data_IF_791396374549
#
_entry.id   IF_791396374549
#
_cell.length_a   1.000
_cell.length_b   1.000
_cell.length_c   1.000
_cell.angle_alpha   90.00
_cell.angle_beta   90.00
_cell.angle_gamma   90.00
#
_symmetry.space_group_name_H-M   'P 1'
#
loop_
_entity.id
_entity.type
_entity.pdbx_description
1 polymer ?
#
# COMPACT_ATOMS: atom_id res chain seq x y z
N UNK A 1 -9.11 -20.20 -79.04
CA UNK A 1 -9.84 -19.22 -78.80
C UNK A 1 -10.57 -18.80 -77.43
N UNK A 2 -10.18 -17.58 -76.68
CA UNK A 2 -10.14 -17.25 -75.43
C UNK A 2 -11.81 -17.49 -74.54
N UNK A 3 -10.95 -17.20 -73.46
CA UNK A 3 -12.30 -17.16 -72.16
C UNK A 3 -12.57 -18.76 -71.51
N UNK A 4 -12.56 -18.16 -70.20
CA UNK A 4 -12.69 -17.66 -69.23
C UNK A 4 -13.07 -17.91 -67.71
N UNK A 5 -12.70 -17.33 -66.60
CA UNK A 5 -13.38 -17.92 -65.55
C UNK A 5 -12.70 -18.71 -64.26
N UNK A 6 -12.11 -18.10 -63.05
CA UNK A 6 -12.23 -18.45 -61.67
C UNK A 6 -13.46 -17.61 -61.30
N UNK A 7 -13.70 -18.24 -59.91
CA UNK A 7 -13.16 -19.56 -58.47
C UNK A 7 -14.48 -19.86 -57.91
N UNK A 8 -14.22 -20.91 -56.94
CA UNK A 8 -15.00 -21.16 -55.39
C UNK A 8 -14.51 -22.04 -55.60
N UNK A 9 -14.07 -22.49 -53.88
CA UNK A 9 -14.32 -22.66 -52.77
C UNK A 9 -14.78 -23.98 -52.30
N UNK A 10 -13.58 -24.40 -51.48
CA UNK A 10 -13.86 -25.57 -50.41
C UNK A 10 -14.21 -25.41 -49.35
N UNK A 11 -14.99 -25.73 -48.83
CA UNK A 11 -15.28 -26.07 -47.37
C UNK A 11 -15.79 -27.50 -46.63
N UNK A 12 -15.66 -28.18 -46.21
CA UNK A 12 -16.01 -28.15 -44.61
C UNK A 12 -14.69 -29.28 -43.90
N UNK A 13 -14.29 -29.11 -42.62
CA UNK A 13 -15.11 -29.83 -41.47
C UNK A 13 -14.23 -31.11 -41.53
N UNK A 14 -13.71 -31.67 -39.70
CA UNK A 14 -13.96 -31.45 -38.74
C UNK A 14 -13.01 -32.44 -37.31
N UNK A 15 -12.58 -31.60 -36.38
CA UNK A 15 -12.31 -32.47 -34.86
C UNK A 15 -10.66 -33.03 -35.34
N UNK A 16 -9.49 -31.71 -34.63
CA UNK A 16 -9.00 -32.44 -33.59
C UNK A 16 -8.77 -31.15 -32.19
N UNK A 17 -9.42 -31.24 -31.50
CA UNK A 17 -9.06 -29.67 -30.55
C UNK A 17 -8.02 -30.16 -29.49
N UNK A 18 -7.21 -29.08 -30.27
CA UNK A 18 -6.02 -28.61 -29.33
C UNK A 18 -6.76 -27.70 -28.27
N UNK A 19 -5.99 -28.25 -27.16
CA UNK A 19 -6.43 -26.99 -25.45
C UNK A 19 -5.83 -25.94 -25.66
N UNK A 20 -6.27 -24.90 -25.26
CA UNK A 20 -5.81 -23.58 -24.99
C UNK A 20 -4.36 -23.47 -24.29
N UNK A 21 -3.23 -23.43 -25.69
CA UNK A 21 -2.05 -23.33 -24.76
C UNK A 21 -2.34 -22.24 -23.38
N UNK A 22 -1.68 -21.92 -22.33
CA UNK A 22 -1.71 -21.55 -21.13
C UNK A 22 -1.27 -19.78 -21.72
N UNK A 23 -2.35 -19.14 -21.44
CA UNK A 23 -1.99 -17.67 -21.58
C UNK A 23 -0.42 -17.48 -21.78
N UNK A 24 -0.31 -16.77 -22.97
CA UNK A 24 1.01 -15.60 -22.82
C UNK A 24 0.96 -14.84 -21.42
N UNK A 25 1.89 -15.26 -20.48
CA UNK A 25 1.95 -14.78 -19.36
C UNK A 25 2.11 -13.06 -19.56
N UNK A 26 1.15 -11.78 -19.64
CA UNK A 26 1.86 -10.67 -19.88
C UNK A 26 3.03 -10.30 -19.18
N UNK A 27 4.40 -10.09 -19.79
CA UNK A 27 5.25 -9.97 -19.02
C UNK A 27 5.00 -8.57 -18.81
N UNK A 28 4.77 -8.34 -17.19
CA UNK A 28 4.77 -6.73 -16.53
C UNK A 28 6.22 -6.30 -16.70
N UNK A 29 6.39 -5.99 -17.86
CA UNK A 29 8.00 -4.91 -18.14
C UNK A 29 7.76 -3.51 -17.08
N UNK A 30 8.14 -3.80 -16.11
CA UNK A 30 8.60 -2.58 -15.17
C UNK A 30 10.00 -2.09 -15.80
N UNK A 31 9.75 -1.18 -16.88
CA UNK A 31 11.16 -0.84 -16.51
C UNK A 31 11.72 0.26 -15.42
N UNK A 32 12.60 -0.03 -14.45
CA UNK A 32 13.24 0.36 -13.99
C UNK A 32 13.85 1.10 -14.61
N UNK A 33 14.33 2.23 -15.83
CA UNK A 33 15.34 2.69 -16.12
C UNK A 33 16.60 2.89 -15.33
N UNK A 34 17.47 2.40 -15.79
CA UNK A 34 18.81 3.36 -14.52
C UNK A 34 18.88 4.78 -14.89
N UNK A 35 18.49 5.55 -13.34
CA UNK A 35 18.52 7.09 -13.48
C UNK A 35 19.50 7.67 -14.37
N UNK A 36 20.47 7.16 -15.37
CA UNK A 36 21.74 7.09 -15.97
C UNK A 36 21.27 7.76 -17.70
N UNK A 37 19.97 7.13 -17.64
CA UNK A 37 19.45 7.04 -19.31
C UNK A 37 18.54 7.74 -19.80
N UNK A 38 18.23 8.71 -18.98
CA UNK A 38 17.57 10.08 -19.02
C UNK A 38 17.55 10.91 -18.42
N UNK A 39 17.75 12.06 -18.99
CA UNK A 39 17.49 13.81 -17.93
C UNK A 39 16.16 14.32 -17.91
N UNK A 40 16.04 14.73 -16.88
CA UNK A 40 15.42 15.98 -16.44
C UNK A 40 15.29 17.44 -16.86
N UNK A 41 15.03 17.59 -18.06
CA UNK A 41 15.39 18.64 -18.45
C UNK A 41 14.56 19.87 -17.36
N UNK A 42 15.24 20.85 -17.34
CA UNK A 42 14.35 22.44 -16.78
C UNK A 42 12.73 22.58 -17.43
N UNK A 43 11.69 22.81 -16.61
CA UNK A 43 10.42 22.53 -17.23
C UNK A 43 10.20 23.91 -18.10
N UNK A 44 10.69 24.83 -17.65
CA UNK A 44 10.55 26.08 -18.64
C UNK A 44 10.85 26.02 -19.74
N UNK A 45 12.14 26.30 -19.56
CA UNK A 45 13.11 26.03 -20.44
C UNK A 45 12.72 25.18 -21.82
N UNK A 46 12.22 23.96 -21.72
CA UNK A 46 11.72 22.81 -21.84
C UNK A 46 10.09 23.40 -22.47
N UNK A 47 8.95 24.21 -22.00
CA UNK A 47 8.06 24.10 -22.71
C UNK A 47 8.85 25.53 -23.56
N UNK A 48 9.12 26.28 -22.96
CA UNK A 48 9.52 27.52 -23.78
C UNK A 48 10.09 27.20 -25.30
N UNK A 49 10.83 25.57 -25.40
CA UNK A 49 11.35 25.56 -26.73
C UNK A 49 10.25 24.85 -28.17
N UNK A 50 9.07 24.22 -27.01
CA UNK A 50 8.30 23.51 -27.89
C UNK A 50 7.06 24.43 -28.39
N UNK A 51 6.97 25.73 -27.31
CA UNK A 51 5.40 26.70 -27.56
C UNK A 51 5.71 27.12 -28.96
N UNK A 52 6.31 27.87 -29.71
CA UNK A 52 6.21 28.62 -31.18
C UNK A 52 5.93 27.24 -32.18
N UNK A 53 5.85 26.12 -31.88
CA UNK A 53 5.85 24.79 -32.47
C UNK A 53 4.12 24.92 -32.75
N UNK A 54 4.37 24.58 -31.12
CA UNK A 54 2.89 24.05 -30.49
C UNK A 54 1.51 25.05 -31.21
N UNK A 55 1.77 26.19 -31.00
CA UNK A 55 1.27 27.48 -31.43
C UNK A 55 0.88 27.42 -33.18
N UNK A 56 0.98 26.95 -34.11
CA UNK A 56 1.39 26.87 -35.27
C UNK A 56 0.43 25.63 -35.05
N UNK A 57 0.45 24.92 -34.40
CA UNK A 57 -0.72 23.62 -34.84
C UNK A 57 -1.78 23.21 -34.04
N UNK A 58 -1.87 24.61 -32.97
CA UNK A 58 -3.44 24.62 -31.61
C UNK A 58 -3.41 25.80 -31.24
N UNK A 59 -4.65 26.02 -31.46
CA UNK A 59 -5.33 26.86 -31.37
C UNK A 59 -5.56 27.31 -29.82
N UNK A 60 -5.69 26.26 -29.05
CA UNK A 60 -5.51 26.71 -28.00
C UNK A 60 -4.63 25.28 -26.83
N UNK A 61 -3.62 25.41 -25.98
CA UNK A 61 -2.27 24.91 -25.66
C UNK A 61 -2.44 24.68 -23.99
N UNK A 62 -2.70 23.33 -23.80
CA UNK A 62 -2.78 22.42 -22.71
C UNK A 62 -1.69 22.11 -22.00
N UNK A 63 -0.92 22.68 -20.75
CA UNK A 63 0.56 22.36 -20.55
C UNK A 63 -0.42 21.13 -19.26
N UNK A 64 0.02 19.90 -18.83
CA UNK A 64 0.36 18.70 -17.87
C UNK A 64 1.47 18.94 -16.97
N UNK A 65 1.24 19.40 -15.66
CA UNK A 65 2.57 19.71 -14.82
C UNK A 65 2.26 18.66 -14.09
N UNK A 66 3.45 17.96 -13.39
CA UNK A 66 3.73 17.00 -12.30
C UNK A 66 5.08 17.35 -11.62
N UNK A 67 4.53 17.98 -10.78
CA UNK A 67 6.01 18.22 -9.50
C UNK A 67 5.55 19.00 -8.02
N UNK A 68 6.59 19.24 -7.24
CA UNK A 68 5.89 19.88 -5.97
C UNK A 68 5.29 21.10 -6.07
N UNK A 69 4.28 21.59 -5.37
CA UNK A 69 3.81 23.23 -5.65
C UNK A 69 4.36 24.07 -5.64
N UNK A 70 5.27 23.70 -4.79
CA UNK A 70 6.27 24.96 -4.58
C UNK A 70 7.42 25.46 -6.09
N UNK A 71 7.98 24.39 -6.65
CA UNK A 71 8.28 24.14 -7.62
C UNK A 71 7.85 24.45 -8.57
N UNK A 72 6.45 23.90 -9.04
CA UNK A 72 5.57 24.40 -9.98
C UNK A 72 5.37 25.62 -10.13
N UNK A 73 5.22 25.94 -8.86
CA UNK A 73 4.13 27.77 -8.86
C UNK A 73 5.56 28.56 -9.31
N UNK A 74 6.72 28.28 -8.83
CA UNK A 74 7.68 28.83 -8.93
C UNK A 74 7.96 28.97 -11.05
N UNK A 75 7.71 27.82 -11.47
CA UNK A 75 7.89 27.29 -12.99
C UNK A 75 6.85 28.06 -13.37
N UNK A 76 6.07 27.65 -13.26
CA UNK A 76 4.44 28.62 -14.06
C UNK A 76 4.69 30.06 -13.96
N UNK A 77 5.56 30.99 -13.11
CA UNK A 77 5.41 32.32 -13.14
C UNK A 77 6.42 32.31 -14.80
N UNK A 78 7.31 31.86 -14.49
CA UNK A 78 8.03 31.83 -16.12
C UNK A 78 7.57 31.20 -17.45
N UNK A 79 6.57 30.27 -17.25
CA UNK A 79 6.42 29.81 -18.32
C UNK A 79 5.98 30.28 -19.86
N UNK A 80 6.05 30.05 -20.75
CA UNK A 80 5.38 30.44 -21.75
C UNK A 80 4.08 30.50 -21.83
N UNK A 81 3.30 31.51 -22.56
CA UNK A 81 2.02 31.83 -22.69
C UNK A 81 1.00 30.55 -22.82
N UNK A 82 0.54 29.50 -22.39
CA UNK A 82 -0.51 28.72 -22.52
C UNK A 82 -1.64 28.85 -21.33
N UNK A 83 -2.39 28.19 -22.25
CA UNK A 83 -3.97 28.79 -22.16
C UNK A 83 -4.47 28.00 -20.84
N UNK A 84 -4.10 26.81 -20.91
CA UNK A 84 -4.84 26.47 -19.46
C UNK A 84 -3.36 25.06 -18.83
N UNK A 85 -3.45 25.58 -17.82
CA UNK A 85 -2.54 24.39 -17.12
C UNK A 85 -3.22 23.40 -15.91
N UNK A 86 -2.83 22.49 -16.13
CA UNK A 86 -3.53 21.30 -15.22
C UNK A 86 -2.21 20.52 -13.95
N UNK A 87 -2.21 20.95 -12.85
CA UNK A 87 -0.90 20.67 -12.34
C UNK A 87 -1.78 19.52 -11.30
N UNK A 88 -0.45 18.52 -11.28
CA UNK A 88 -0.35 17.50 -10.05
C UNK A 88 0.47 17.57 -9.09
N UNK A 89 0.48 16.48 -8.13
CA UNK A 89 1.66 15.86 -7.23
C UNK A 89 1.68 16.82 -6.02
N UNK A 90 0.39 17.45 -5.49
CA UNK A 90 0.52 17.96 -4.35
C UNK A 90 -1.08 17.55 -2.73
N UNK A 91 -0.47 17.52 -2.52
CA UNK A 91 -1.29 16.64 -0.91
C UNK A 91 -2.29 17.98 -0.67
N UNK A 92 -2.04 19.40 -0.58
CA UNK A 92 -3.26 20.21 0.00
C UNK A 92 -3.82 20.93 -1.20
N UNK A 93 -5.30 21.35 -0.40
CA UNK A 93 -5.91 22.26 -1.57
C UNK A 93 -5.34 23.18 -2.08
N UNK A 94 -4.52 23.71 -2.66
CA UNK A 94 -4.11 24.89 -3.40
C UNK A 94 -5.14 25.92 -3.75
N UNK A 95 -5.29 27.14 -2.83
CA UNK A 95 -5.46 28.30 -3.18
C UNK A 95 -5.07 28.61 -4.80
N UNK A 96 -6.03 28.96 -6.14
CA UNK A 96 -5.79 29.75 -6.49
C UNK A 96 -4.53 30.41 -6.91
N UNK A 97 -3.54 29.94 -7.46
CA UNK A 97 -2.11 30.86 -7.73
C UNK A 97 -2.90 31.16 -9.04
N UNK A 98 -3.44 32.74 -9.41
CA UNK A 98 -3.52 33.65 -11.22
C UNK A 98 -2.04 33.33 -11.43
N UNK A 99 -2.01 32.55 -12.39
CA UNK A 99 -1.17 33.25 -13.65
C UNK A 99 -1.72 34.02 -14.24
N UNK A 100 -1.42 35.57 -14.23
CA UNK A 100 -1.98 36.98 -15.10
C UNK A 100 -2.45 36.29 -16.74
N UNK A 101 -1.53 35.23 -17.48
CA UNK A 101 -1.46 35.12 -18.54
C UNK A 101 -2.35 33.60 -19.16
N UNK A 102 -2.39 32.58 -17.76
CA UNK A 102 -2.79 31.32 -18.33
C UNK A 102 -4.02 30.74 -16.78
N UNK A 103 -4.68 30.14 -17.18
CA UNK A 103 -6.22 29.71 -15.78
C UNK A 103 -4.95 28.46 -15.38
N UNK A 104 -5.26 28.17 -14.16
CA UNK A 104 -4.29 27.04 -13.86
C UNK A 104 -5.15 26.16 -12.52
N UNK A 105 -5.42 25.23 -12.88
CA UNK A 105 -6.11 24.06 -12.04
C UNK A 105 -4.77 23.04 -11.38
N UNK A 106 -5.53 22.86 -10.16
CA UNK A 106 -4.99 21.61 -9.47
C UNK A 106 -5.78 20.27 -9.54
N UNK A 107 -5.62 19.13 -9.97
CA UNK A 107 -6.41 18.02 -9.79
C UNK A 107 -6.19 17.04 -8.24
N UNK A 108 -5.71 17.32 -7.34
CA UNK A 108 -5.41 17.23 -6.18
C UNK A 108 -4.52 15.95 -6.43
N UNK A 109 -5.12 14.95 -5.52
CA UNK A 109 -4.76 13.57 -5.15
C UNK A 109 -5.82 12.62 -4.92
N UNK A 110 -5.03 11.19 -5.51
CA UNK A 110 -5.73 9.88 -5.00
C UNK A 110 -7.15 9.76 -5.82
N UNK A 111 -7.36 10.93 -6.90
CA UNK A 111 -8.77 10.86 -7.55
C UNK A 111 -10.03 11.15 -6.89
N UNK A 112 -9.56 11.82 -5.37
CA UNK A 112 -10.89 12.72 -4.95
C UNK A 112 -11.48 13.64 -5.14
N UNK A 113 -11.11 14.55 -6.60
CA UNK A 113 -11.68 15.06 -6.97
C UNK A 113 -11.38 15.04 -8.69
N UNK A 114 -12.17 15.36 -9.55
CA UNK A 114 -12.09 15.61 -10.92
C UNK A 114 -12.63 16.72 -11.30
N UNK A 115 -11.41 17.38 -12.34
CA UNK A 115 -11.66 19.31 -12.71
C UNK A 115 -12.07 18.76 -13.90
N UNK A 116 -13.03 20.14 -13.94
CA UNK A 116 -14.11 20.13 -15.18
C UNK A 116 -13.73 21.41 -15.31
N UNK A 117 -12.73 21.53 -17.27
CA UNK A 117 -12.27 22.75 -17.68
C UNK A 117 -13.96 23.08 -18.72
N UNK A 118 -14.67 24.35 -18.60
CA UNK A 118 -15.31 24.47 -19.74
C UNK A 118 -14.55 25.75 -20.40
N UNK A 119 -14.31 25.39 -21.87
CA UNK A 119 -13.31 26.08 -22.46
C UNK A 119 -14.45 26.96 -23.44
N UNK A 120 -14.42 28.30 -24.00
CA UNK A 120 -15.20 28.97 -24.54
C UNK A 120 -13.90 30.22 -25.50
N UNK A 121 -14.76 30.55 -26.31
CA UNK A 121 -14.29 31.95 -27.06
C UNK A 121 -13.11 31.28 -28.85
N UNK A 122 -12.50 31.75 -29.28
CA UNK A 122 -11.89 31.75 -30.23
C UNK A 122 -10.25 32.10 -30.61
N UNK A 123 -9.52 31.59 -31.34
CA UNK A 123 -7.91 31.39 -31.48
C UNK A 123 -7.74 32.77 -30.47
N UNK A 124 -6.53 32.91 -29.73
CA UNK A 124 -6.02 34.09 -29.35
C UNK A 124 -6.80 34.88 -28.07
N UNK A 125 -7.91 34.26 -27.78
CA UNK A 125 -9.04 35.04 -26.62
C UNK A 125 -9.55 33.99 -26.20
N UNK A 126 -9.60 32.41 -26.14
CA UNK A 126 -9.95 31.69 -25.14
C UNK A 126 -10.22 32.07 -23.44
N UNK A 127 -11.33 31.76 -23.31
CA UNK A 127 -11.58 31.30 -22.10
C UNK A 127 -11.84 30.21 -21.51
N UNK A 128 -11.16 29.62 -20.20
CA UNK A 128 -11.43 28.62 -19.54
C UNK A 128 -11.88 28.70 -18.55
N UNK A 129 -13.15 28.31 -17.59
CA UNK A 129 -13.60 28.04 -16.21
C UNK A 129 -13.11 26.74 -15.99
N UNK A 130 -13.03 27.03 -14.75
CA UNK A 130 -12.57 25.62 -13.97
C UNK A 130 -12.95 24.99 -12.66
N UNK A 131 -13.51 24.21 -12.54
CA UNK A 131 -14.42 23.73 -11.66
C UNK A 131 -13.84 22.83 -10.78
N UNK A 132 -13.27 21.86 -9.47
CA UNK A 132 -13.45 21.08 -9.26
C UNK A 132 -14.62 20.60 -8.33
N UNK A 133 -14.71 19.11 -8.34
CA UNK A 133 -15.61 18.46 -8.31
C UNK A 133 -15.29 16.77 -7.21
N UNK A 134 -15.68 17.18 -6.27
CA UNK A 134 -15.36 16.01 -5.22
C UNK A 134 -15.76 14.59 -5.60
N UNK A 135 -15.25 13.80 -5.77
CA UNK A 135 -15.37 12.55 -5.69
C UNK A 135 -15.78 11.76 -4.25
N UNK A 136 -16.81 11.98 -4.16
CA UNK A 136 -17.48 10.89 -2.81
C UNK A 136 -18.28 9.98 -3.01
N UNK A 137 -18.93 9.68 -2.08
CA UNK A 137 -19.91 8.19 -1.86
C UNK A 137 -21.82 9.01 -2.79
N UNK A 138 -21.48 9.92 -2.95
CA UNK A 138 -22.89 10.09 -4.01
C UNK A 138 -22.87 10.00 -5.02
N UNK A 139 -21.55 9.75 -5.99
CA UNK A 139 -21.24 9.82 -7.34
C UNK A 139 -21.51 7.91 -7.45
N UNK A 140 -22.32 7.65 -7.89
CA UNK A 140 -22.58 6.38 -7.84
C UNK A 140 -21.22 5.68 -8.81
N UNK A 141 -21.54 4.10 -8.67
CA UNK A 141 -19.87 3.46 -9.33
C UNK A 141 -20.82 2.97 -10.59
N UNK A 142 -20.13 2.88 -11.70
CA UNK A 142 -20.29 2.45 -12.95
C UNK A 142 -19.88 0.70 -12.89
N UNK A 143 -21.04 -0.14 -13.36
CA UNK A 143 -21.07 -1.47 -13.07
C UNK A 143 -19.90 -1.92 -13.70
N UNK A 144 -20.02 -1.82 -14.97
CA UNK A 144 -18.43 -2.14 -15.61
C UNK A 144 -17.05 -1.17 -15.29
N UNK A 145 -17.19 -0.20 -14.41
CA UNK A 145 -15.91 -0.34 -14.21
C UNK A 145 -15.41 -1.40 -12.48
N UNK A 146 -16.36 -1.48 -11.71
CA UNK A 146 -16.66 -1.93 -10.62
C UNK A 146 -16.49 -3.60 -11.30
N UNK A 147 -16.91 -4.17 -12.28
CA UNK A 147 -16.17 -5.52 -12.84
C UNK A 147 -14.69 -5.72 -13.02
N UNK A 148 -14.33 -4.49 -13.62
CA UNK A 148 -12.92 -4.57 -14.10
C UNK A 148 -11.91 -4.16 -12.63
N UNK A 149 -12.42 -4.07 -11.87
CA UNK A 149 -12.31 -3.69 -10.53
C UNK A 149 -11.93 -4.87 -9.38
N UNK A 150 -12.97 -5.54 -9.40
CA UNK A 150 -13.17 -6.93 -8.97
C UNK A 150 -12.60 -8.02 -9.52
N UNK A 151 -12.49 -8.28 -11.09
CA UNK A 151 -11.40 -8.92 -11.44
C UNK A 151 -10.35 -8.53 -11.55
N UNK A 152 -9.46 -7.75 -11.42
CA UNK A 152 -8.22 -7.18 -11.11
C UNK A 152 -7.68 -7.29 -9.53
N UNK A 153 -8.83 -7.37 -8.71
CA UNK A 153 -8.68 -7.46 -6.97
C UNK A 153 -8.72 -9.06 -6.84
N UNK A 154 -9.45 -10.05 -8.08
CA UNK A 154 -9.16 -11.49 -8.09
C UNK A 154 -8.23 -11.50 -8.46
N UNK A 155 -7.38 -11.19 -9.31
CA UNK A 155 -5.83 -11.21 -10.12
C UNK A 155 -4.72 -11.12 -9.21
N UNK A 156 -4.87 -10.81 -7.93
CA UNK A 156 -3.93 -10.51 -6.94
C UNK A 156 -3.36 -11.51 -6.67
N UNK A 157 -4.26 -12.33 -6.61
CA UNK A 157 -3.73 -13.81 -5.71
C UNK A 157 -2.62 -13.89 -6.55
N UNK A 158 -2.54 -14.24 -7.99
CA UNK A 158 -1.63 -14.69 -8.60
C UNK A 158 -0.42 -13.42 -8.95
N UNK A 159 -0.21 -12.55 -8.03
CA UNK A 159 1.21 -11.85 -8.57
C UNK A 159 2.27 -12.36 -7.72
N UNK A 160 3.18 -12.46 -8.42
CA UNK A 160 4.34 -13.29 -7.77
C UNK A 160 4.41 -12.86 -5.92
N UNK A 161 4.46 -14.06 -5.72
CA UNK A 161 4.36 -13.82 -4.18
C UNK A 161 5.80 -14.25 -4.18
N UNK A 162 6.95 -13.39 -4.32
CA UNK A 162 8.69 -14.16 -3.61
C UNK A 162 8.66 -14.30 -2.84
N UNK A 163 9.00 -15.81 -1.84
CA UNK A 163 9.43 -16.00 -0.84
C UNK A 163 10.55 -15.29 -0.27
N UNK A 164 9.77 -14.85 0.64
CA UNK A 164 11.24 -13.89 1.62
C UNK A 164 11.65 -14.90 2.60
N UNK A 165 12.90 -15.57 1.94
CA UNK A 165 13.36 -16.36 3.77
C UNK A 165 13.58 -15.50 4.59
N UNK A 166 12.87 -15.91 5.32
CA UNK A 166 13.54 -14.72 6.76
C UNK A 166 15.37 -15.29 7.44
N UNK A 167 15.54 -14.35 7.03
CA UNK A 167 17.12 -14.08 7.49
C UNK A 167 17.28 -13.80 9.09
N UNK A 168 15.91 -13.30 9.61
CA UNK A 168 16.69 -13.05 10.91
C UNK A 168 15.27 -13.14 11.47
N UNK A 169 15.04 -14.13 12.91
CA UNK A 169 14.04 -14.14 13.21
C UNK A 169 13.73 -13.59 15.05
N UNK A 170 12.71 -12.16 14.92
CA UNK A 170 13.04 -11.50 16.04
C UNK A 170 11.44 -11.77 16.74
N UNK A 171 10.00 -11.61 15.72
CA UNK A 171 8.74 -11.74 16.24
C UNK A 171 8.35 -13.25 17.20
N UNK A 172 7.53 -12.74 18.04
CA UNK A 172 6.83 -13.94 18.75
C UNK A 172 5.75 -13.83 18.91
N UNK A 173 5.04 -13.18 18.07
CA UNK A 173 3.52 -13.26 17.69
C UNK A 173 2.36 -12.87 19.26
N UNK A 174 1.75 -12.60 18.73
CA UNK A 174 0.75 -11.92 20.09
C UNK A 174 0.19 -12.93 20.82
N UNK A 175 -0.47 -14.39 20.47
CA UNK A 175 -0.27 -15.75 20.93
C UNK A 175 0.39 -16.29 22.02
N UNK A 176 1.63 -15.69 21.77
CA UNK A 176 2.80 -16.39 22.63
C UNK A 176 3.11 -14.58 23.95
N UNK A 177 2.68 -13.77 23.53
CA UNK A 177 2.83 -12.61 24.49
C UNK A 177 1.33 -12.96 25.27
N UNK A 178 0.18 -13.44 25.12
CA UNK A 178 -0.78 -13.67 25.99
C UNK A 178 -0.32 -14.12 27.09
N UNK A 179 0.58 -15.26 26.88
CA UNK A 179 1.07 -15.92 27.86
C UNK A 179 1.64 -15.20 29.50
N UNK A 180 2.25 -14.49 29.71
CA UNK A 180 2.51 -13.21 30.64
C UNK A 180 1.46 -12.15 30.34
N UNK A 181 1.01 -11.80 29.23
CA UNK A 181 0.33 -10.16 29.30
C UNK A 181 -1.15 -10.92 28.69
N UNK A 182 -2.25 -11.33 29.42
CA UNK A 182 -3.35 -11.80 28.99
C UNK A 182 -4.43 -11.00 29.12
N UNK A 183 -4.27 -9.68 30.10
CA UNK A 183 -4.94 -8.36 30.09
C UNK A 183 -5.01 -7.28 29.04
N UNK A 184 -3.30 -7.57 28.48
CA UNK A 184 -3.27 -6.85 27.34
C UNK A 184 -3.97 -7.29 26.24
N UNK A 185 -3.49 -8.52 25.89
CA UNK A 185 -3.99 -9.31 25.29
C UNK A 185 -5.69 -9.50 24.64
N UNK A 186 -6.19 -9.62 26.08
CA UNK A 186 -7.49 -9.30 25.58
C UNK A 186 -8.22 -8.23 25.49
N UNK A 187 -7.53 -6.72 25.64
CA UNK A 187 -8.19 -5.41 25.24
C UNK A 187 -7.45 -5.26 23.84
N UNK A 188 -5.99 -5.93 23.22
CA UNK A 188 -5.76 -6.28 22.11
C UNK A 188 -7.02 -6.31 21.11
N UNK A 189 -7.79 -7.60 21.34
CA UNK A 189 -8.82 -8.48 20.66
C UNK A 189 -9.94 -7.60 20.18
N UNK A 190 -10.05 -6.52 21.44
CA UNK A 190 -11.47 -5.89 20.73
C UNK A 190 -11.39 -4.59 20.06
N UNK A 191 -10.20 -4.59 19.59
CA UNK A 191 -9.53 -3.75 18.68
C UNK A 191 -9.36 -3.98 17.42
N UNK A 192 -10.23 -2.84 15.93
CA UNK A 192 -9.71 -3.55 14.82
C UNK A 192 -8.43 -3.90 14.15
N UNK A 193 -7.44 -3.61 14.94
CA UNK A 193 -5.52 -4.20 14.26
C UNK A 193 -5.93 -5.59 14.36
N UNK A 194 -6.92 -6.46 15.85
CA UNK A 194 -6.89 -7.49 16.10
C UNK A 194 -7.64 -8.64 14.83
N UNK A 195 -8.34 -7.45 13.98
CA UNK A 195 -9.00 -8.55 12.72
C UNK A 195 -8.82 -7.67 11.56
N UNK A 196 -7.21 -7.08 11.55
CA UNK A 196 -7.12 -6.18 10.53
C UNK A 196 -7.26 -6.71 8.99
N UNK A 197 -6.51 -8.46 9.09
CA UNK A 197 -6.47 -9.43 7.66
C UNK A 197 -8.08 -9.53 7.49
N UNK A 198 -9.24 -9.53 8.27
CA UNK A 198 -10.60 -9.56 7.84
C UNK A 198 -11.43 -8.60 7.29
N UNK A 199 -11.00 -7.35 7.41
CA UNK A 199 -11.64 -6.56 6.53
C UNK A 199 -10.67 -6.25 5.11
N UNK A 200 -9.65 -7.09 4.70
CA UNK A 200 -9.26 -7.18 3.67
C UNK A 200 -9.71 -8.12 2.89
N UNK A 201 -10.01 -9.73 3.71
CA UNK A 201 -10.94 -10.62 3.20
C UNK A 201 -12.26 -9.98 2.86
N UNK A 202 -12.54 -9.72 3.48
CA UNK A 202 -14.37 -8.82 2.96
C UNK A 202 -14.24 -7.98 2.09
N UNK A 203 -13.51 -7.63 1.59
CA UNK A 203 -13.10 -6.24 0.82
C UNK A 203 -12.35 -7.25 -0.64
N UNK A 204 -11.74 -8.40 -1.25
CA UNK A 204 -11.36 -9.06 -1.70
C UNK A 204 -9.96 -8.59 -2.15
N UNK A 205 -8.78 -8.14 -1.05
CA UNK A 205 -7.73 -7.60 -0.79
C UNK A 205 -6.52 -7.94 -0.03
N UNK A 206 -7.37 -9.42 0.29
CA UNK A 206 -5.96 -10.28 0.79
C UNK A 206 -4.87 -10.68 0.88
N UNK A 207 -4.81 -10.57 -0.69
CA UNK A 207 -3.76 -10.56 -1.90
C UNK A 207 -2.69 -9.20 -2.18
N UNK A 208 -3.46 -8.23 -1.87
CA UNK A 208 -3.43 -6.83 -2.51
C UNK A 208 -1.90 -6.25 -1.60
N UNK A 209 -0.78 -6.11 -2.35
CA UNK A 209 0.29 -5.84 -1.63
C UNK A 209 0.99 -4.67 -1.40
N UNK A 210 -0.48 -3.55 -1.49
CA UNK A 210 -0.76 -2.59 -1.17
C UNK A 210 -1.00 -2.23 0.56
N UNK A 211 -1.85 -2.93 0.22
CA UNK A 211 -2.83 -3.09 1.98
C UNK A 211 -2.11 -4.31 2.90
N UNK A 212 -1.57 -4.68 2.65
CA UNK A 212 -0.47 -5.92 3.36
C UNK A 212 0.17 -5.30 4.42
N UNK A 213 1.20 -4.34 4.11
CA UNK A 213 1.71 -3.39 4.93
C UNK A 213 1.09 -2.61 6.17
N UNK A 214 -0.08 -2.17 6.08
CA UNK A 214 -1.21 -1.54 7.03
C UNK A 214 -1.35 -2.81 7.70
N UNK A 215 -2.11 -4.07 7.08
CA UNK A 215 -3.25 -5.11 7.67
C UNK A 215 -2.13 -6.04 8.29
N UNK A 216 -0.92 -6.16 8.20
CA UNK A 216 -0.65 -7.36 8.65
C UNK A 216 0.55 -7.27 10.04
N UNK A 217 1.32 -8.37 10.44
CA UNK A 217 2.67 -7.90 11.56
C UNK A 217 3.63 -8.30 10.05
N UNK A 218 4.68 -7.13 10.00
CA UNK A 218 6.32 -7.22 9.25
C UNK A 218 5.73 -7.43 8.44
N UNK A 219 5.11 -7.21 7.08
CA UNK A 219 4.88 -7.65 5.92
C UNK A 219 6.21 -7.96 5.31
N UNK A 220 6.27 -9.02 5.13
CA UNK A 220 7.66 -9.36 4.07
C UNK A 220 8.89 -9.59 4.87
N UNK A 221 8.64 -8.98 5.87
CA UNK A 221 10.53 -8.64 7.00
C UNK A 221 10.41 -9.51 8.31
N UNK A 222 11.56 -10.02 8.64
CA UNK A 222 11.70 -11.12 9.47
C UNK A 222 11.68 -12.48 8.92
N UNK A 223 10.91 -12.80 10.19
CA UNK A 223 10.00 -14.21 9.81
C UNK A 223 8.07 -13.88 10.13
N UNK A 224 8.00 -12.61 9.46
CA UNK A 224 6.67 -11.82 9.94
C UNK A 224 5.29 -12.16 8.75
N UNK A 225 4.73 -11.87 8.36
CA UNK A 225 3.79 -11.99 7.51
C UNK A 225 3.91 -12.22 6.15
N UNK A 226 3.88 -13.64 5.52
CA UNK A 226 4.15 -13.91 4.15
C UNK A 226 3.09 -13.74 3.34
N UNK A 227 2.25 -15.04 3.72
CA UNK A 227 0.66 -15.34 3.53
C UNK A 227 -0.22 -15.57 4.31
N UNK A 228 -1.18 -16.44 4.03
CA UNK A 228 -2.53 -16.88 5.05
C UNK A 228 -2.03 -18.27 4.95
N UNK A 229 -1.51 -19.03 4.42
CA UNK A 229 -0.89 -20.29 4.18
C UNK A 229 0.45 -20.83 5.02
N UNK A 230 1.68 -20.15 5.12
CA UNK A 230 2.70 -20.40 5.77
C UNK A 230 2.69 -19.42 7.01
N UNK A 231 2.11 -18.44 7.25
CA UNK A 231 2.23 -17.55 8.42
C UNK A 231 1.04 -16.41 8.55
N UNK A 232 0.02 -17.16 9.36
CA UNK A 232 -1.32 -17.38 9.34
C UNK A 232 -1.65 -16.82 10.78
N UNK A 233 -0.74 -16.73 11.84
CA UNK A 233 0.25 -16.58 13.41
C UNK A 233 0.44 -14.52 13.13
N UNK A 234 0.52 -14.16 11.77
CA UNK A 234 1.20 -12.64 11.83
C UNK A 234 -0.37 -12.04 11.26
N UNK A 235 -1.17 -12.62 10.47
CA UNK A 235 -2.05 -12.41 9.80
C UNK A 235 -3.35 -11.04 10.77
N UNK A 236 -2.46 -10.22 11.18
CA UNK A 236 -3.43 -8.89 11.47
C UNK A 236 -2.31 -8.17 12.40
N UNK A 237 -2.59 -6.58 12.76
CA UNK A 237 -1.80 -5.80 13.37
C UNK A 237 -1.53 -6.38 14.70
N UNK A 238 -0.68 -7.11 15.16
CA UNK A 238 -0.28 -7.33 16.42
C UNK A 238 0.44 -6.65 17.92
N UNK A 239 0.87 -7.23 18.80
CA UNK A 239 1.42 -6.55 19.75
C UNK A 239 3.06 -5.97 19.20
N UNK A 240 3.47 -6.56 18.18
CA UNK A 240 5.39 -6.35 17.70
C UNK A 240 5.22 -4.21 16.80
N UNK A 241 4.21 -3.96 16.24
CA UNK A 241 3.88 -3.35 15.53
C UNK A 241 4.01 -2.51 16.20
N UNK A 242 3.44 -1.98 17.42
CA UNK A 242 3.23 -0.87 18.69
C UNK A 242 4.38 -1.52 19.29
N UNK A 243 5.29 -2.33 19.80
CA UNK A 243 5.89 -2.45 20.76
C UNK A 243 7.38 -2.45 20.83
N UNK A 244 7.36 -3.13 19.23
CA UNK A 244 8.36 -3.91 18.04
C UNK A 244 8.65 -5.24 18.63
N UNK A 245 9.62 -6.24 17.90
CA UNK A 245 9.95 -7.12 18.18
C UNK A 245 10.16 -8.15 19.19
N UNK A 246 9.51 -8.62 20.08
CA UNK A 246 9.50 -9.09 21.35
C UNK A 246 10.44 -10.69 21.08
N UNK A 247 10.36 -11.63 20.33
CA UNK A 247 11.07 -12.86 20.81
C UNK A 247 12.44 -12.70 21.46
N UNK A 248 13.23 -12.08 21.57
CA UNK A 248 14.09 -11.80 22.81
C UNK A 248 13.93 -11.53 24.01
N UNK A 249 13.19 -10.86 24.11
CA UNK A 249 12.10 -10.20 25.55
C UNK A 249 11.79 -11.81 25.94
N UNK A 250 11.24 -12.70 25.15
CA UNK A 250 10.24 -13.87 25.62
C UNK A 250 11.38 -15.03 25.99
N UNK A 251 12.64 -15.08 25.65
CA UNK A 251 13.55 -15.94 25.48
C UNK A 251 14.49 -15.42 26.83
N UNK A 252 14.33 -14.17 27.64
CA UNK A 252 15.23 -13.62 28.18
C UNK A 252 14.32 -13.82 29.65
N UNK A 253 12.86 -13.52 29.67
CA UNK A 253 12.33 -13.92 30.72
C UNK A 253 11.75 -15.30 31.08
N UNK A 254 11.75 -16.03 29.89
CA UNK A 254 11.23 -17.50 29.80
C UNK A 254 12.86 -18.25 30.71
N UNK A 255 14.07 -17.74 29.87
CA UNK A 255 15.45 -18.21 31.13
C UNK A 255 15.46 -17.75 32.55
N UNK A 256 15.03 -16.31 32.60
CA UNK A 256 14.87 -15.88 33.98
C UNK A 256 13.86 -16.70 34.63
N UNK A 257 12.45 -17.27 34.71
CA UNK A 257 11.57 -18.09 34.91
C UNK A 257 11.67 -19.13 35.37
N UNK A 258 12.41 -20.23 34.49
CA UNK A 258 12.88 -21.51 34.54
C UNK A 258 13.89 -21.80 34.64
N UNK A 259 15.43 -20.79 35.21
CA UNK A 259 16.62 -21.10 35.50
C UNK A 259 16.60 -21.35 37.28
N UNK A 260 16.85 -22.76 38.01
CA UNK A 260 17.02 -22.64 39.29
C UNK A 260 17.94 -22.95 40.05
N UNK A 261 18.43 -22.48 41.11
CA UNK A 261 19.78 -22.27 41.74
C UNK A 261 20.81 -21.77 41.58
N UNK A 262 20.39 -20.35 40.41
CA UNK A 262 21.23 -19.31 40.53
C UNK A 262 21.80 -18.74 41.70
N UNK A 263 23.25 -18.31 41.43
CA UNK A 263 23.82 -17.21 42.89
C UNK A 263 23.31 -15.94 42.50
N UNK A 264 23.26 -15.36 43.69
CA UNK A 264 22.67 -14.06 43.09
C UNK A 264 23.23 -12.69 42.08
N UNK A 265 24.29 -13.19 41.99
CA UNK A 265 25.55 -12.75 40.84
C UNK A 265 24.85 -12.99 39.72
N UNK A 266 24.78 -13.97 39.37
CA UNK A 266 23.85 -15.22 37.71
C UNK A 266 22.48 -14.44 37.64
N UNK A 267 21.41 -14.36 38.94
CA UNK A 267 20.50 -13.68 38.90
C UNK A 267 20.32 -12.81 38.25
N UNK A 268 21.21 -11.83 38.98
CA UNK A 268 21.09 -10.09 38.53
C UNK A 268 21.43 -10.54 37.15
N UNK A 269 22.40 -10.99 36.78
CA UNK A 269 22.71 -11.03 35.30
C UNK A 269 21.85 -11.54 34.36
N UNK A 270 21.43 -12.51 34.32
CA UNK A 270 20.14 -12.65 34.08
C UNK A 270 18.83 -11.25 33.76
N UNK A 271 18.86 -10.58 34.88
CA UNK A 271 17.87 -9.67 35.38
C UNK A 271 18.14 -8.67 34.73
N UNK A 272 19.27 -7.88 34.01
CA UNK A 272 19.70 -7.25 33.73
C UNK A 272 19.55 -7.27 32.22
N UNK A 273 19.61 -8.44 31.94
CA UNK A 273 19.86 -8.81 30.37
C UNK A 273 18.39 -9.03 29.89
N UNK A 274 17.48 -9.38 30.62
CA UNK A 274 16.28 -9.10 30.56
C UNK A 274 15.50 -7.95 30.73
N UNK A 275 15.86 -6.81 31.54
CA UNK A 275 15.70 -5.37 31.36
C UNK A 275 16.10 -4.98 29.93
N UNK A 276 17.29 -5.27 29.28
CA UNK A 276 17.75 -4.92 27.84
C UNK A 276 17.16 -5.38 26.66
N UNK A 277 16.06 -6.37 26.77
CA UNK A 277 15.23 -6.77 25.86
C UNK A 277 13.85 -6.44 26.34
N UNK A 278 13.47 -5.52 27.11
CA UNK A 278 11.88 -4.80 26.88
C UNK A 278 11.49 -4.36 25.71
N UNK A 279 10.39 -4.83 25.58
CA UNK A 279 9.63 -3.84 24.14
C UNK A 279 9.38 -2.50 24.46
N UNK A 280 9.36 -1.74 23.65
CA UNK A 280 8.77 -0.50 23.46
C UNK A 280 7.65 -0.17 24.33
N UNK A 281 7.21 0.52 25.85
CA UNK A 281 6.19 0.69 25.94
C UNK A 281 5.51 1.47 25.81
N UNK A 282 5.80 3.06 25.29
CA UNK A 282 4.79 3.77 24.54
C UNK A 282 5.30 4.02 23.01
N UNK A 283 4.45 3.76 22.17
CA UNK A 283 5.14 3.42 20.71
C UNK A 283 4.65 5.20 20.44
N UNK A 284 5.44 5.25 19.21
CA UNK A 284 5.33 6.66 18.70
C UNK A 284 4.80 7.12 18.31
N UNK A 285 4.03 8.60 17.60
CA UNK A 285 3.15 9.04 17.02
C UNK A 285 3.60 8.51 15.51
N UNK A 286 4.68 8.87 15.13
CA UNK A 286 4.92 8.33 13.65
C UNK A 286 4.97 6.70 13.16
N UNK A 287 4.77 5.49 14.17
CA UNK A 287 4.09 4.41 13.82
C UNK A 287 2.79 4.38 13.51
N UNK A 288 1.78 4.95 14.21
CA UNK A 288 0.73 4.94 13.64
C UNK A 288 0.66 5.84 12.68
N UNK A 289 0.64 6.91 11.93
CA UNK A 289 0.66 7.69 10.98
C UNK A 289 1.61 7.19 9.65
N UNK A 290 2.29 6.07 9.83
CA UNK A 290 2.41 5.11 8.90
C UNK A 290 1.48 4.24 8.14
N UNK A 291 0.59 4.15 8.38
CA UNK A 291 -0.48 3.37 8.43
C UNK A 291 -1.64 4.60 7.99
N UNK A 292 -2.01 5.14 9.03
CA UNK A 292 -3.17 6.34 9.64
C UNK A 292 -2.84 7.77 8.49
N UNK A 293 -2.29 7.79 7.63
CA UNK A 293 -2.42 8.75 6.64
C UNK A 293 -4.01 9.53 6.38
N UNK A 294 -3.52 10.58 5.33
CA UNK A 294 -4.84 11.14 4.36
C UNK A 294 -5.52 10.05 3.43
N UNK A 295 -3.97 8.72 3.17
CA UNK A 295 -4.72 8.20 2.06
C UNK A 295 -5.55 7.09 2.78
N UNK A 296 -4.96 6.28 3.87
CA UNK A 296 -5.58 5.05 4.20
C UNK A 296 -6.60 5.44 5.81
N UNK A 297 -6.47 7.05 6.01
CA UNK A 297 -7.88 6.59 7.06
C UNK A 297 -7.77 8.72 7.22
N UNK A 298 -8.42 9.39 7.00
CA UNK A 298 -8.61 10.89 6.71
C UNK A 298 -9.29 10.95 7.76
N UNK A 299 -9.88 10.05 8.27
CA UNK A 299 -10.36 10.25 9.65
C UNK A 299 -9.67 10.79 11.00
N UNK A 300 -8.68 9.91 11.23
CA UNK A 300 -7.49 9.59 12.55
C UNK A 300 -7.28 10.90 13.12
N UNK A 301 -7.22 10.97 14.62
CA UNK A 301 -6.67 12.35 15.00
C UNK A 301 -6.29 10.90 16.19
N UNK A 302 -4.07 11.40 16.56
CA UNK A 302 -3.96 10.58 16.95
C UNK A 302 -4.04 10.61 18.41
N UNK A 303 -4.24 11.54 18.83
CA UNK A 303 -4.25 11.69 20.48
C UNK A 303 -5.86 11.46 20.90
N UNK A 304 -7.05 11.03 20.35
CA UNK A 304 -8.14 10.74 20.28
C UNK A 304 -8.50 9.13 19.99
N UNK A 305 -7.82 8.78 19.12
CA UNK A 305 -7.19 7.18 18.39
C UNK A 305 -6.25 6.58 18.98
N UNK A 306 -5.67 7.20 19.71
CA UNK A 306 -4.82 6.29 20.42
C UNK A 306 -5.07 5.83 21.92
N UNK A 307 -6.00 6.78 22.60
CA UNK A 307 -7.04 6.03 23.77
C UNK A 307 -7.82 4.67 23.23
N UNK A 308 -8.35 4.41 22.51
CA UNK A 308 -9.14 3.02 21.80
C UNK A 308 -8.25 2.22 21.97
N UNK A 309 -6.62 2.32 22.23
CA UNK A 309 -5.60 1.08 21.49
C UNK A 309 -5.08 0.90 23.26
N UNK A 310 -5.20 1.82 24.39
CA UNK A 310 -4.07 1.77 25.47
C UNK A 310 -5.20 0.60 25.98
N UNK A 311 -3.98 -0.22 26.50
CA UNK A 311 -4.20 -1.73 28.00
C UNK A 311 -4.09 -1.15 29.19
N UNK A 312 -4.52 0.01 29.70
CA UNK A 312 -4.13 0.28 31.34
C UNK A 312 -4.08 -0.28 32.19
N UNK A 313 -3.58 -2.10 32.08
CA UNK A 313 -3.89 -2.74 33.43
C UNK A 313 -2.69 -2.56 34.47
N UNK A 314 -3.34 -2.93 35.82
CA UNK A 314 -1.92 -2.81 36.63
C UNK A 314 -1.17 -4.15 35.87
N UNK A 315 0.44 -4.24 36.34
CA UNK A 315 1.19 -5.37 35.72
C UNK A 315 0.99 -6.44 37.10
N UNK A 316 0.21 -7.12 36.82
CA UNK A 316 0.64 -8.02 38.05
C UNK A 316 1.36 -9.52 37.44
N UNK A 317 2.29 -9.68 38.73
CA UNK A 317 3.22 -10.47 38.12
C UNK A 317 2.95 -11.91 37.94
N UNK A 318 2.56 -12.21 37.12
CA UNK A 318 2.33 -13.46 36.17
C UNK A 318 2.92 -14.59 36.23
N UNK A 319 3.38 -15.51 37.25
CA UNK A 319 3.71 -16.80 37.32
C UNK A 319 3.61 -17.52 35.92
N UNK A 320 4.89 -17.74 35.01
CA UNK A 320 4.24 -18.40 33.96
C UNK A 320 4.08 -19.58 33.96
N UNK A 321 2.78 -20.27 33.59
CA UNK A 321 2.36 -21.37 33.56
C UNK A 321 3.14 -22.14 32.31
N UNK A 322 3.90 -23.25 32.81
CA UNK A 322 4.32 -24.08 31.75
C UNK A 322 3.78 -24.65 30.30
N UNK A 323 4.09 -24.07 28.95
CA UNK A 323 3.39 -24.43 27.98
C UNK A 323 3.38 -25.90 27.72
N UNK A 324 2.50 -26.49 27.49
CA UNK A 324 2.31 -28.02 27.03
C UNK A 324 3.41 -28.00 25.55
N UNK A 325 3.71 -29.34 25.50
CA UNK A 325 4.85 -29.35 23.69
C UNK A 325 4.08 -28.95 22.82
N UNK A 326 4.52 -28.26 21.99
CA UNK A 326 4.18 -28.08 20.79
C UNK A 326 3.42 -29.53 19.84
N UNK A 327 2.15 -29.63 19.97
CA UNK A 327 1.63 -30.92 19.14
C UNK A 327 2.64 -31.10 17.89
N UNK A 328 2.89 -32.70 17.52
CA UNK A 328 3.96 -33.27 16.49
C UNK A 328 3.50 -32.60 15.39
N UNK A 329 4.70 -32.60 14.69
CA UNK A 329 3.76 -31.50 13.40
C UNK A 329 3.58 -32.98 12.82
N UNK A 330 2.38 -32.71 12.02
CA UNK A 330 1.44 -33.50 10.99
C UNK A 330 2.21 -33.09 9.79
N UNK A 331 2.62 -34.53 9.17
CA UNK A 331 3.46 -35.07 8.09
C UNK A 331 2.29 -34.99 6.84
N UNK A 332 2.51 -33.91 5.73
CA UNK A 332 1.82 -33.70 4.45
C UNK A 332 1.16 -34.87 4.26
N UNK A 333 0.37 -35.16 4.09
CA UNK A 333 -0.58 -36.16 3.73
C UNK A 333 -0.31 -35.94 2.27
N UNK A 334 0.39 -36.62 1.60
CA UNK A 334 1.24 -36.60 -0.13
C UNK A 334 -0.40 -37.87 -0.34
N UNK A 335 -1.49 -36.88 -0.87
CA UNK A 335 -2.58 -37.98 -1.72
C UNK A 335 -2.36 -37.04 -3.23
N UNK A 336 -1.81 -38.45 -3.62
CA UNK A 336 -1.63 -38.15 -5.14
C UNK A 336 -3.07 -38.76 -5.47
N UNK A 337 -3.35 -38.14 -5.96
CA UNK A 337 -4.38 -38.36 -7.28
C UNK A 337 -4.92 -36.86 -8.12
#
# INVERSE_FOLDING_TARGET
>A
MREGGQPHFEPSAEEAAAAPSPSAAKQIVVPRPDHLEFAVLDPVESVARWMPEMRQKADFIVVLAHGDQTETAKALSGLPDADLIIAGYSALPSTSANSPRSKLAWIGYDGRAMIQASVSGAAGKFKADVQSIAINDTIGHLPEVTKILDEYKAETRYLPQRPVIAVNVTLASATVCKACHDGQYQQWTETRHSHAMQTLIDNNQQFNPDCLPCHTTSYRKDNGFQNLSTTPQFANVQCEVCHGPALRHVGDQRLLANLKNLTDEQRKAFEDRAKRSLPVRTPLETLCIGCHDEQNDDHFVYVEDVEKVKHNMPVVAVTPTPLAAPPPATAPSLLVR
#
